data_IF_618257231240
#
_entry.id   IF_618257231240
#
_cell.length_a   1.000
_cell.length_b   1.000
_cell.length_c   1.000
_cell.angle_alpha   90.00
_cell.angle_beta   90.00
_cell.angle_gamma   90.00
#
_symmetry.space_group_name_H-M   'P 1'
#
loop_
_entity.id
_entity.type
_entity.pdbx_description
1 polymer ?
#
# COMPACT_ATOMS: atom_id res chain seq x y z
N UNK A 1 9.50 -22.13 10.79
CA UNK A 1 9.57 -21.68 9.82
C UNK A 1 8.85 -20.45 9.62
N UNK A 2 9.37 -19.10 9.31
CA UNK A 2 8.54 -18.01 9.29
C UNK A 2 7.95 -17.74 7.74
N UNK A 3 6.33 -17.74 7.42
CA UNK A 3 5.92 -17.82 6.12
C UNK A 3 6.62 -16.23 5.09
N UNK A 4 7.13 -16.56 3.80
CA UNK A 4 7.86 -16.55 2.96
C UNK A 4 7.75 -14.58 2.73
N UNK A 5 6.03 -14.52 2.98
CA UNK A 5 5.41 -13.44 2.75
C UNK A 5 5.29 -11.98 4.15
N UNK A 6 5.79 -12.56 5.23
CA UNK A 6 6.06 -11.81 6.57
C UNK A 6 7.77 -11.48 6.05
N UNK A 7 8.53 -13.02 5.96
CA UNK A 7 10.08 -12.24 5.70
C UNK A 7 10.27 -11.04 4.58
N UNK A 8 9.15 -11.10 3.57
CA UNK A 8 9.18 -10.08 2.61
C UNK A 8 8.95 -8.35 3.17
N UNK A 9 8.59 -8.44 4.26
CA UNK A 9 8.00 -7.11 4.72
C UNK A 9 6.70 -7.06 4.65
N UNK A 10 5.93 -7.58 4.31
CA UNK A 10 4.50 -7.82 3.50
C UNK A 10 3.67 -7.68 4.72
N UNK A 11 2.49 -6.99 5.14
CA UNK A 11 1.25 -7.43 5.88
C UNK A 11 0.94 -8.15 5.29
N UNK A 12 -0.39 -8.97 5.69
CA UNK A 12 -1.22 -10.28 5.47
C UNK A 12 -2.24 -9.51 4.37
N UNK A 13 -2.69 -8.25 4.53
CA UNK A 13 -3.64 -8.19 3.47
C UNK A 13 -2.90 -7.68 2.32
N UNK A 14 -1.45 -7.21 2.44
CA UNK A 14 -0.99 -6.69 1.37
C UNK A 14 -1.07 -8.33 0.68
N UNK A 15 -0.48 -9.36 1.57
CA UNK A 15 -0.41 -10.20 0.44
C UNK A 15 -1.28 -11.23 -0.04
N UNK A 16 -2.02 -11.22 0.72
CA UNK A 16 -3.95 -11.57 0.09
C UNK A 16 -4.44 -10.82 -0.85
N UNK A 17 -4.55 -9.46 -1.09
CA UNK A 17 -5.03 -8.51 -2.14
C UNK A 17 -3.85 -8.88 -3.66
N UNK A 18 -2.38 -9.38 -3.35
CA UNK A 18 -1.67 -9.52 -4.23
C UNK A 18 -2.31 -11.03 -5.07
N UNK A 19 -2.04 -11.80 -4.30
CA UNK A 19 -2.58 -13.48 -4.54
C UNK A 19 -4.31 -13.30 -4.90
N UNK A 20 -4.90 -12.31 -4.88
CA UNK A 20 -6.11 -12.65 -5.06
C UNK A 20 -6.22 -12.00 -6.82
N UNK A 21 -4.84 -10.91 -7.21
CA UNK A 21 -5.07 -10.05 -8.28
C UNK A 21 -4.44 -11.45 -9.49
N UNK A 22 -3.35 -12.00 -9.03
CA UNK A 22 -2.77 -12.97 -9.60
C UNK A 22 -4.24 -14.03 -10.34
N UNK A 23 -4.80 -14.70 -8.82
CA UNK A 23 -6.10 -15.56 -9.37
C UNK A 23 -7.18 -14.52 -10.37
N UNK A 24 -7.28 -13.37 -9.89
CA UNK A 24 -8.32 -12.77 -11.13
C UNK A 24 -7.62 -13.23 -12.99
N UNK A 25 -6.45 -12.85 -12.82
CA UNK A 25 -6.00 -13.09 -14.47
C UNK A 25 -5.52 -14.78 -15.07
N UNK A 26 -5.58 -15.61 -14.30
CA UNK A 26 -5.93 -17.00 -14.44
C UNK A 26 -6.78 -17.33 -15.04
N UNK A 27 -7.92 -16.57 -14.85
CA UNK A 27 -9.84 -17.01 -15.16
C UNK A 27 -9.69 -16.97 -16.52
N UNK A 28 -10.66 -17.77 -17.19
CA UNK A 28 -10.96 -17.46 -18.32
C UNK A 28 -11.72 -16.36 -18.72
N UNK A 29 -12.27 -15.87 -19.52
CA UNK A 29 -12.41 -14.38 -20.13
C UNK A 29 -13.88 -14.52 -19.68
N UNK A 30 -14.84 -15.49 -19.79
CA UNK A 30 -16.19 -14.83 -19.41
C UNK A 30 -16.54 -14.58 -17.78
N UNK A 31 -15.16 -15.05 -16.84
CA UNK A 31 -15.44 -15.36 -15.54
C UNK A 31 -14.63 -13.81 -14.94
N UNK A 32 -13.36 -13.64 -15.94
CA UNK A 32 -12.69 -12.85 -15.39
C UNK A 32 -13.43 -11.33 -15.64
N UNK A 33 -13.81 -10.55 -16.86
CA UNK A 33 -14.64 -9.62 -16.99
C UNK A 33 -15.35 -8.92 -15.43
N UNK A 34 -16.28 -9.95 -14.65
CA UNK A 34 -16.66 -10.18 -13.34
C UNK A 34 -15.53 -9.82 -12.82
N UNK A 35 -14.82 -10.86 -12.49
CA UNK A 35 -13.85 -11.05 -11.13
C UNK A 35 -12.77 -9.63 -11.40
N UNK A 36 -12.07 -9.05 -12.29
CA UNK A 36 -11.44 -7.70 -12.65
C UNK A 36 -11.82 -6.63 -11.91
N UNK A 37 -13.13 -6.00 -12.27
CA UNK A 37 -14.08 -5.38 -11.39
C UNK A 37 -13.74 -4.80 -10.20
N UNK A 38 -13.22 -5.68 -9.31
CA UNK A 38 -12.89 -5.76 -7.94
C UNK A 38 -11.48 -5.60 -7.84
N UNK A 39 -11.08 -5.70 -8.91
CA UNK A 39 -9.21 -5.23 -8.73
C UNK A 39 -8.94 -3.67 -8.58
N UNK A 40 -10.11 -3.19 -9.02
CA UNK A 40 -9.94 -1.71 -9.08
C UNK A 40 -10.14 -0.63 -7.99
N UNK A 41 -9.04 -0.10 -7.36
CA UNK A 41 -9.37 1.12 -6.00
C UNK A 41 -8.59 2.10 -6.09
N UNK A 42 -9.48 3.08 -6.41
CA UNK A 42 -8.49 4.64 -6.42
C UNK A 42 -9.59 5.02 -5.17
N UNK A 43 -8.34 5.30 -4.24
CA UNK A 43 -8.32 5.32 -3.17
C UNK A 43 -7.25 6.77 -2.96
N UNK A 44 -7.81 7.90 -2.78
CA UNK A 44 -6.84 9.47 -2.10
C UNK A 44 -6.89 9.15 -1.10
N UNK A 45 -5.53 9.03 -1.01
CA UNK A 45 -5.42 9.38 0.72
C UNK A 45 -4.48 10.73 1.17
N UNK A 46 -5.31 11.43 1.76
CA UNK A 46 -4.75 12.84 2.52
C UNK A 46 -4.28 12.74 4.23
N UNK A 47 -2.72 12.56 4.08
CA UNK A 47 -2.30 12.73 5.35
C UNK A 47 -2.61 13.82 6.17
N UNK A 48 -3.51 14.21 6.82
CA UNK A 48 -3.69 15.72 8.06
C UNK A 48 -2.59 15.32 8.65
N UNK A 49 -1.74 16.44 8.64
CA UNK A 49 -0.49 16.70 9.93
C UNK A 49 -1.12 17.83 10.62
N UNK A 50 -1.65 17.60 11.84
CA UNK A 50 -1.39 18.22 12.83
C UNK A 50 0.01 18.91 13.07
N UNK A 51 0.72 20.29 12.53
CA UNK A 51 1.35 20.97 13.00
C UNK A 51 1.52 21.23 14.39
N UNK A 52 2.15 20.70 15.20
CA UNK A 52 2.50 20.65 16.81
C UNK A 52 3.03 22.24 16.54
N UNK A 53 1.91 23.34 17.14
CA UNK A 53 2.49 24.84 17.08
C UNK A 53 3.53 25.07 18.55
N UNK A 54 4.58 24.74 18.18
CA UNK A 54 5.57 24.84 19.54
C UNK A 54 6.55 23.51 19.62
N UNK A 55 8.00 23.37 19.11
CA UNK A 55 8.45 23.13 19.33
C UNK A 55 9.69 23.98 18.47
N UNK A 56 10.54 24.96 18.25
CA UNK A 56 11.56 25.58 18.22
C UNK A 56 12.68 24.61 18.42
N UNK A 57 13.07 23.51 17.27
CA UNK A 57 13.89 23.26 17.56
C UNK A 57 14.91 22.66 15.66
N UNK A 58 14.20 22.69 14.84
CA UNK A 58 14.18 22.34 13.65
C UNK A 58 14.54 23.32 12.31
N UNK A 59 15.63 24.37 12.60
CA UNK A 59 15.83 25.64 12.09
C UNK A 59 18.38 25.53 12.19
N UNK A 60 18.00 24.34 12.35
CA UNK A 60 19.97 24.27 12.30
C UNK A 60 19.87 22.71 11.57
N UNK A 61 19.38 23.03 10.31
CA UNK A 61 20.47 22.48 9.03
C UNK A 61 19.34 22.71 7.90
N UNK A 62 19.88 23.72 7.44
CA UNK A 62 19.73 24.22 6.08
C UNK A 62 20.61 25.34 6.00
N UNK A 63 21.48 25.80 6.31
CA UNK A 63 22.59 27.02 6.31
C UNK A 63 23.83 26.09 6.45
N UNK A 64 24.66 26.50 4.90
CA UNK A 64 26.08 26.06 4.36
C UNK A 64 26.22 24.44 3.97
N UNK A 65 26.83 24.22 3.16
CA UNK A 65 27.70 23.62 2.15
C UNK A 65 26.97 22.01 2.03
#
# INVERSE_FOLDING_TARGET
MTAAWRAAGLTYNRYLAIAARVVRRSLKEDKRIAAERRGEMDLRFSKWQVRRYGNRKDSEKSDAD
#
